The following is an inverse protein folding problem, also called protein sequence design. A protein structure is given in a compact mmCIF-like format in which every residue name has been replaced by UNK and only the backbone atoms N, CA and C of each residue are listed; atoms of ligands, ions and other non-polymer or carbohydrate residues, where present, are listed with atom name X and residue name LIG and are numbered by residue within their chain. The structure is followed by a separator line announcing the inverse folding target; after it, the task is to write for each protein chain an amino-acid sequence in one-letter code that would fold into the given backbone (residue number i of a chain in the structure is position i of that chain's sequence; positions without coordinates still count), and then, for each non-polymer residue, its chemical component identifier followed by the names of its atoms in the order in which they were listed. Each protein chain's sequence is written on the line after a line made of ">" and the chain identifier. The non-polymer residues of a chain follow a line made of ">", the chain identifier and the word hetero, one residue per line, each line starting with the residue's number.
data_IF_783494224530
#
_entry.id   IF_783494224530
#
_cell.length_a   1.000
_cell.length_b   1.000
_cell.length_c   1.000
_cell.angle_alpha   90.00
_cell.angle_beta   90.00
_cell.angle_gamma   90.00
#
_symmetry.space_group_name_H-M   'P 1'
#
loop_
_entity.id
_entity.type
_entity.pdbx_description
1 polymer ?
#
# COMPACT_ATOMS: atom_id res chain seq x y z
N UNK A 1 -20.88 2.07 -40.03
CA UNK A 1 -21.02 0.51 -40.56
C UNK A 1 -21.03 -0.07 -39.60
N UNK A 2 -22.11 -1.24 -39.05
CA UNK A 2 -22.41 -1.65 -38.19
C UNK A 2 -21.52 -2.56 -37.28
N UNK A 3 -20.39 -2.80 -38.01
CA UNK A 3 -19.53 -3.83 -37.04
C UNK A 3 -18.61 -2.83 -36.43
N UNK A 4 -18.63 -1.34 -36.31
CA UNK A 4 -17.87 -0.07 -35.63
C UNK A 4 -19.25 0.42 -33.65
N UNK A 5 -20.52 0.00 -34.83
CA UNK A 5 -21.49 0.61 -34.05
C UNK A 5 -21.55 0.33 -32.46
N UNK A 6 -21.30 -0.80 -31.87
CA UNK A 6 -21.01 -1.58 -30.54
C UNK A 6 -19.62 -0.57 -29.67
N UNK A 7 -18.33 -0.59 -30.74
CA UNK A 7 -17.44 -0.10 -29.84
C UNK A 7 -17.81 1.87 -29.44
N UNK A 8 -18.24 2.10 -30.13
CA UNK A 8 -19.02 3.53 -30.62
C UNK A 8 -19.72 4.19 -29.46
N UNK A 9 -20.89 3.06 -29.33
CA UNK A 9 -22.03 3.02 -28.24
C UNK A 9 -21.18 3.11 -27.35
N UNK A 10 -20.21 2.25 -26.76
CA UNK A 10 -19.36 1.37 -25.87
C UNK A 10 -18.65 3.17 -25.04
N UNK A 11 -17.92 3.48 -25.91
CA UNK A 11 -17.34 5.38 -26.22
C UNK A 11 -18.04 5.88 -25.60
N UNK A 12 -19.28 6.49 -26.29
CA UNK A 12 -20.02 7.50 -26.13
C UNK A 12 -20.72 6.90 -24.17
N UNK A 13 -20.84 6.21 -24.26
CA UNK A 13 -21.05 5.75 -22.24
C UNK A 13 -19.79 5.78 -21.50
N UNK A 14 -18.92 5.67 -22.07
CA UNK A 14 -17.20 6.21 -21.09
C UNK A 14 -17.03 7.41 -21.45
N UNK A 15 -17.59 8.40 -22.09
CA UNK A 15 -17.32 10.15 -21.80
C UNK A 15 -17.25 10.51 -21.24
N UNK A 16 -18.36 10.34 -20.29
CA UNK A 16 -19.34 11.06 -18.76
C UNK A 16 -17.95 10.25 -18.15
N UNK A 17 -17.69 9.43 -17.65
CA UNK A 17 -16.56 8.89 -16.78
C UNK A 17 -15.53 8.89 -16.66
N UNK A 18 -15.00 9.85 -18.23
CA UNK A 18 -13.62 10.59 -18.65
C UNK A 18 -13.65 12.23 -18.07
N UNK A 19 -14.72 12.78 -17.97
CA UNK A 19 -14.95 13.81 -17.38
C UNK A 19 -15.13 13.85 -15.51
N UNK A 20 -15.76 12.84 -15.23
CA UNK A 20 -15.74 12.55 -13.80
C UNK A 20 -14.30 12.62 -13.18
N UNK A 21 -13.39 11.41 -13.89
CA UNK A 21 -12.14 10.93 -13.90
C UNK A 21 -11.32 12.17 -13.41
N UNK A 22 -11.69 13.19 -14.75
CA UNK A 22 -10.66 14.10 -14.72
C UNK A 22 -10.96 15.61 -13.22
N UNK A 23 -12.20 15.36 -12.99
CA UNK A 23 -12.56 15.93 -11.60
C UNK A 23 -12.09 15.48 -10.43
N UNK A 24 -12.21 14.00 -10.59
CA UNK A 24 -11.71 13.23 -8.97
C UNK A 24 -10.43 13.54 -9.30
N UNK A 25 -9.54 13.54 -10.02
CA UNK A 25 -7.97 13.76 -9.93
C UNK A 25 -7.78 14.89 -9.79
N UNK A 26 -8.47 16.33 -9.58
CA UNK A 26 -8.32 17.60 -9.69
C UNK A 26 -7.55 18.21 -10.09
N UNK A 27 -7.21 17.38 -11.75
CA UNK A 27 -6.25 18.11 -12.70
C UNK A 27 -6.14 19.28 -12.74
N UNK A 28 -7.16 20.53 -12.85
CA UNK A 28 -7.02 21.47 -13.10
C UNK A 28 -6.31 22.60 -11.80
N UNK A 29 -7.00 22.14 -11.09
CA UNK A 29 -6.31 22.63 -9.72
C UNK A 29 -4.79 22.46 -9.23
N UNK A 30 -4.06 21.09 -9.78
CA UNK A 30 -2.73 20.49 -9.69
C UNK A 30 -2.06 20.78 -10.90
N UNK A 31 -2.34 21.37 -11.50
CA UNK A 31 -1.89 21.86 -13.03
C UNK A 31 -1.22 23.15 -12.52
N UNK A 32 -2.05 24.45 -11.85
CA UNK A 32 -2.36 25.51 -11.31
C UNK A 32 -1.21 25.27 -10.18
N UNK A 33 -1.31 24.39 -9.17
CA UNK A 33 -0.69 24.36 -8.08
C UNK A 33 1.30 23.43 -8.73
N UNK A 34 1.47 22.94 -9.58
CA UNK A 34 2.19 23.09 -10.33
C UNK A 34 3.26 24.24 -10.59
N UNK A 35 2.38 25.09 -11.89
CA UNK A 35 2.44 26.30 -12.04
C UNK A 35 3.51 27.15 -10.99
N UNK A 36 2.46 27.17 -10.05
CA UNK A 36 3.14 28.23 -8.39
C UNK A 36 4.74 27.93 -7.90
N UNK A 37 4.15 26.30 -7.86
CA UNK A 37 5.44 25.61 -6.89
C UNK A 37 6.97 26.03 -8.38
N UNK A 38 6.49 25.87 -9.66
CA UNK A 38 8.02 25.69 -10.37
C UNK A 38 8.04 27.46 -10.48
N UNK A 39 7.20 28.63 -10.20
CA UNK A 39 7.79 29.70 -9.83
C UNK A 39 8.84 29.71 -8.39
N UNK A 40 8.42 29.17 -7.39
CA UNK A 40 9.08 29.26 -6.27
C UNK A 40 10.53 28.38 -6.82
N UNK A 41 10.54 28.01 -7.42
CA UNK A 41 11.76 26.88 -7.62
C UNK A 41 12.71 27.55 -8.57
N UNK A 42 12.19 28.90 -9.34
CA UNK A 42 13.12 29.77 -9.52
C UNK A 42 13.46 30.59 -8.85
N UNK A 43 13.26 31.21 -7.47
CA UNK A 43 13.56 32.19 -6.70
C UNK A 43 15.38 31.83 -6.06
N UNK A 44 16.01 32.59 -5.91
CA UNK A 44 17.62 32.58 -6.04
C UNK A 44 17.84 31.86 -4.33
N UNK A 45 16.60 32.27 -3.51
CA UNK A 45 16.64 31.49 -2.28
C UNK A 45 16.44 30.22 -2.12
N UNK A 46 15.75 29.67 -3.13
CA UNK A 46 14.98 28.36 -2.65
C UNK A 46 16.03 26.77 -2.66
N UNK A 47 17.22 27.41 -3.10
CA UNK A 47 18.12 26.25 -2.54
C UNK A 47 19.00 26.47 -1.07
N UNK A 48 18.65 27.10 -0.32
CA UNK A 48 18.92 27.50 1.27
C UNK A 48 18.70 26.49 1.82
N UNK A 49 17.02 25.73 1.37
CA UNK A 49 16.93 24.80 2.17
C UNK A 49 16.60 23.52 1.21
N UNK A 50 17.87 22.85 0.90
CA UNK A 50 17.86 21.25 0.19
C UNK A 50 16.85 20.48 0.51
N UNK A 51 16.09 20.35 2.04
CA UNK A 51 15.13 19.12 2.42
C UNK A 51 13.39 19.56 1.95
N UNK A 52 13.61 20.72 2.08
CA UNK A 52 12.44 21.71 1.48
C UNK A 52 12.09 21.52 0.39
N UNK A 53 13.46 22.08 -0.41
CA UNK A 53 13.45 21.81 -2.09
C UNK A 53 13.19 20.86 -2.46
N UNK A 54 13.84 19.45 -1.81
CA UNK A 54 13.46 18.21 -2.49
C UNK A 54 11.99 17.79 -2.77
N UNK A 55 10.93 17.88 -1.67
CA UNK A 55 9.89 18.32 -1.16
C UNK A 55 8.79 18.52 -2.42
N UNK A 56 9.55 20.02 -2.59
CA UNK A 56 8.66 20.69 -3.75
C UNK A 56 9.53 20.10 -4.95
N UNK A 57 10.07 19.90 -5.17
CA UNK A 57 10.79 19.19 -6.80
C UNK A 57 9.28 17.51 -6.55
N UNK A 58 9.44 17.27 -5.46
CA UNK A 58 8.82 15.74 -5.57
C UNK A 58 7.53 15.91 -6.22
N UNK A 59 6.66 16.66 -5.12
CA UNK A 59 5.17 17.18 -5.27
C UNK A 59 5.35 17.64 -6.57
N UNK A 60 6.01 18.39 -7.27
CA UNK A 60 5.34 19.10 -8.80
C UNK A 60 5.96 17.90 -9.59
N UNK A 61 6.72 16.90 -9.59
CA UNK A 61 6.90 16.10 -10.31
C UNK A 61 5.24 14.90 -10.65
N UNK A 62 4.80 15.05 -8.75
CA UNK A 62 3.71 13.95 -8.98
C UNK A 62 2.57 14.33 -9.31
N UNK A 63 2.62 16.18 -9.63
CA UNK A 63 1.32 16.63 -10.25
C UNK A 63 1.31 16.65 -12.13
N UNK A 64 2.61 16.43 -12.01
CA UNK A 64 2.69 16.36 -13.93
C UNK A 64 2.52 15.38 -14.22
N UNK A 65 3.02 13.91 -13.63
CA UNK A 65 2.67 12.81 -14.10
C UNK A 65 1.44 12.14 -13.70
N UNK A 66 0.55 12.96 -12.75
CA UNK A 66 -1.19 12.59 -12.36
C UNK A 66 -1.54 13.34 -13.94
N UNK A 67 -0.90 14.38 -14.31
CA UNK A 67 -1.55 15.20 -15.52
C UNK A 67 -0.96 14.44 -17.02
N UNK A 68 0.18 13.62 -16.96
CA UNK A 68 0.62 13.08 -18.65
C UNK A 68 -0.24 11.45 -18.48
N UNK A 69 -0.72 11.27 -17.21
CA UNK A 69 -1.43 10.03 -17.39
C UNK A 69 -2.64 10.00 -17.97
N UNK A 70 -3.22 11.37 -17.30
CA UNK A 70 -4.79 11.50 -17.96
C UNK A 70 -4.32 11.83 -19.00
N UNK A 71 -3.58 12.73 -19.66
CA UNK A 71 -3.72 13.26 -21.20
C UNK A 71 -3.14 11.87 -22.04
N UNK A 72 -2.11 11.07 -21.30
CA UNK A 72 -2.39 9.83 -22.00
C UNK A 72 -3.34 8.92 -22.29
N UNK A 73 -4.17 9.22 -21.26
CA UNK A 73 -5.99 7.91 -21.57
C UNK A 73 -6.25 8.76 -22.40
N UNK A 74 -6.46 10.19 -22.24
CA UNK A 74 -7.50 10.96 -23.19
C UNK A 74 -7.37 10.82 -24.60
N UNK A 75 -5.57 10.65 -25.01
CA UNK A 75 -5.40 10.25 -26.01
C UNK A 75 -5.40 9.16 -26.88
N UNK A 76 -5.60 7.75 -25.87
CA UNK A 76 -6.02 6.71 -26.70
C UNK A 76 -7.44 6.67 -26.82
N UNK A 77 -8.22 7.55 -26.39
CA UNK A 77 -9.65 8.05 -26.61
C UNK A 77 -9.75 8.25 -27.61
N UNK A 78 -9.38 9.54 -28.01
CA UNK A 78 -9.20 10.21 -29.05
C UNK A 78 -8.49 9.29 -30.18
N UNK A 79 -7.25 8.44 -30.27
CA UNK A 79 -6.77 7.85 -31.08
C UNK A 79 -8.05 6.90 -31.79
N UNK A 80 -8.92 5.91 -30.45
CA UNK A 80 -9.77 4.66 -30.98
C UNK A 80 -10.92 5.68 -31.83
N UNK A 81 -11.36 6.59 -31.33
CA UNK A 81 -12.77 7.51 -32.33
C UNK A 81 -12.06 7.71 -33.55
N UNK A 82 -10.94 8.54 -33.73
CA UNK A 82 -10.17 9.28 -35.09
C UNK A 82 -10.17 7.53 -35.84
N UNK A 83 -9.76 6.63 -35.55
CA UNK A 83 -9.81 5.36 -36.45
C UNK A 83 -10.79 4.95 -36.96
N UNK A 84 -12.18 5.01 -36.00
CA UNK A 84 -13.08 4.54 -36.35
C UNK A 84 -13.80 5.89 -37.59
N UNK A 85 -13.72 6.53 -37.07
CA UNK A 85 -14.08 7.63 -38.17
C UNK A 85 -13.56 7.79 -39.68
N UNK A 86 -12.27 7.09 -39.77
CA UNK A 86 -11.59 7.31 -40.61
C UNK A 86 -11.56 5.59 -41.23
N UNK A 87 -11.99 4.83 -40.63
CA UNK A 87 -12.33 3.27 -41.24
C UNK A 87 -13.62 3.82 -41.80
N UNK A 88 -14.74 4.31 -41.36
CA UNK A 88 -15.92 4.40 -41.66
C UNK A 88 -15.87 5.40 -43.35
N UNK A 89 -14.91 6.21 -43.24
CA UNK A 89 -14.62 7.48 -44.41
C UNK A 89 -14.15 6.22 -45.67
N UNK A 90 -13.47 5.96 -45.35
CA UNK A 90 -12.43 4.77 -46.19
C UNK A 90 -13.59 3.52 -46.26
N UNK A 91 -14.04 3.02 -45.62
CA UNK A 91 -14.81 2.22 -46.09
C UNK A 91 -14.21 0.92 -45.69
N UNK A 92 -13.07 0.86 -44.77
CA UNK A 92 -12.41 -0.20 -44.66
C UNK A 92 -12.57 -0.79 -43.35
N UNK A 93 -12.89 -2.67 -43.45
CA UNK A 93 -13.14 -3.36 -42.26
C UNK A 93 -12.05 -3.64 -41.52
N UNK A 94 -10.72 -3.74 -42.53
CA UNK A 94 -9.93 -4.57 -42.06
C UNK A 94 -9.06 -4.02 -40.73
N UNK A 95 -9.63 -2.40 -40.36
CA UNK A 95 -9.39 -1.54 -39.54
C UNK A 95 -9.98 -2.18 -37.90
N UNK A 96 -11.27 -2.72 -38.07
CA UNK A 96 -11.67 -3.49 -36.97
C UNK A 96 -10.73 -4.18 -36.03
N UNK A 97 -9.78 -5.17 -36.35
CA UNK A 97 -8.79 -5.50 -35.01
C UNK A 97 -7.93 -4.49 -34.59
N UNK A 98 -7.28 -3.26 -34.67
CA UNK A 98 -6.92 -2.37 -34.13
C UNK A 98 -7.64 -1.71 -33.62
N UNK A 99 -8.91 -0.90 -33.97
CA UNK A 99 -9.70 -0.68 -33.13
C UNK A 99 -10.04 -1.61 -31.91
N UNK A 100 -10.61 -2.52 -32.12
CA UNK A 100 -10.95 -3.60 -31.20
C UNK A 100 -9.34 -3.61 -30.18
N UNK A 101 -8.38 -3.70 -30.46
CA UNK A 101 -7.22 -3.83 -29.61
C UNK A 101 -7.14 -2.45 -28.88
N UNK A 102 -7.26 -1.01 -29.40
CA UNK A 102 -7.07 -0.08 -29.01
C UNK A 102 -8.01 0.42 -27.77
N UNK A 103 -9.63 0.01 -28.49
CA UNK A 103 -10.46 0.15 -27.21
C UNK A 103 -10.71 -0.78 -25.87
N UNK A 104 -9.69 -2.09 -26.06
CA UNK A 104 -9.59 -2.70 -25.12
C UNK A 104 -8.35 -2.28 -24.18
N UNK A 105 -6.82 -1.87 -24.77
CA UNK A 105 -6.47 -1.27 -23.91
C UNK A 105 -6.55 -0.32 -23.49
N UNK A 106 -7.10 0.98 -23.91
CA UNK A 106 -8.07 1.76 -23.50
C UNK A 106 -8.77 2.03 -22.30
N UNK A 107 -9.68 0.80 -22.11
CA UNK A 107 -11.15 0.41 -21.32
C UNK A 107 -10.39 -0.14 -20.05
N UNK A 108 -9.09 -0.76 -20.13
CA UNK A 108 -7.72 -1.08 -18.83
C UNK A 108 -7.48 -0.33 -18.49
N UNK A 109 -6.75 0.91 -19.08
CA UNK A 109 -6.14 2.09 -18.99
C UNK A 109 -7.23 3.01 -17.60
N UNK A 110 -8.12 3.16 -18.48
CA UNK A 110 -9.24 3.90 -17.81
C UNK A 110 -9.99 3.02 -16.18
N UNK A 111 -9.74 2.08 -16.35
CA UNK A 111 -10.41 1.40 -15.13
C UNK A 111 -9.41 1.12 -14.64
N UNK A 112 -7.65 1.02 -14.69
CA UNK A 112 -6.91 0.99 -13.66
C UNK A 112 -6.72 2.91 -12.81
N UNK A 113 -6.74 3.77 -13.55
CA UNK A 113 -7.08 5.14 -13.28
C UNK A 113 -7.75 5.51 -12.62
N UNK A 114 -9.40 4.64 -12.85
CA UNK A 114 -10.36 5.16 -11.64
C UNK A 114 -10.09 4.57 -10.51
N UNK A 115 -9.59 3.50 -10.38
CA UNK A 115 -9.42 2.78 -9.29
C UNK A 115 -8.59 3.16 -8.73
N UNK A 116 -7.12 4.49 -9.06
CA UNK A 116 -6.00 4.42 -8.99
C UNK A 116 -6.84 6.14 -7.45
N UNK A 117 -8.09 6.46 -7.95
CA UNK A 117 -8.74 7.72 -7.47
C UNK A 117 -9.11 7.11 -6.32
N UNK A 118 -9.98 5.60 -5.97
CA UNK A 118 -10.45 5.21 -4.96
C UNK A 118 -9.39 5.02 -3.68
N UNK A 119 -8.36 5.31 -3.90
CA UNK A 119 -6.84 4.76 -2.78
C UNK A 119 -6.62 6.20 -2.34
N UNK A 120 -7.47 6.87 -1.20
CA UNK A 120 -7.32 7.77 -0.74
C UNK A 120 -6.83 7.66 0.79
N UNK A 121 -6.29 6.58 1.34
CA UNK A 121 -5.98 6.26 2.68
C UNK A 121 -4.85 6.86 3.12
N UNK A 122 -4.19 7.15 3.97
CA UNK A 122 -2.98 7.63 4.22
C UNK A 122 -1.45 6.47 3.87
N UNK A 123 -1.77 5.10 3.78
CA UNK A 123 -0.49 4.62 3.70
C UNK A 123 -1.10 3.90 2.56
N UNK A 124 -2.20 4.21 1.58
CA UNK A 124 -2.28 3.30 0.54
C UNK A 124 -1.11 3.16 -0.95
N UNK A 125 -0.03 4.91 -0.75
CA UNK A 125 0.87 4.74 -1.44
C UNK A 125 1.87 4.08 -1.23
N UNK A 126 2.01 3.30 -0.15
CA UNK A 126 3.48 2.52 0.13
C UNK A 126 3.29 1.25 -0.58
N UNK A 127 4.82 0.74 0.02
CA UNK A 127 4.88 -0.69 -0.28
C UNK A 127 4.24 -1.45 0.30
N UNK A 128 3.92 -2.82 0.00
CA UNK A 128 2.74 -3.88 1.09
C UNK A 128 4.47 -4.81 1.62
N UNK A 129 3.72 -4.93 3.10
CA UNK A 129 4.32 -6.48 3.36
C UNK A 129 3.30 -7.36 3.43
N UNK A 130 3.39 -8.76 2.43
CA UNK A 130 2.44 -9.51 3.13
C UNK A 130 3.18 -10.73 4.36
N UNK A 131 2.44 -10.96 4.77
CA UNK A 131 2.67 -12.36 5.96
C UNK A 131 1.46 -13.03 5.69
N UNK A 132 2.04 -14.60 4.98
CA UNK A 132 1.39 -15.85 4.89
C UNK A 132 1.27 -16.90 6.14
N UNK A 133 0.30 -17.10 6.98
CA UNK A 133 0.24 -18.27 7.57
C UNK A 133 -0.47 -19.60 7.10
N UNK A 134 -0.04 -20.32 7.26
CA UNK A 134 -0.76 -21.71 7.40
C UNK A 134 -1.84 -21.80 8.68
N UNK A 135 -3.25 -22.00 7.98
CA UNK A 135 -4.47 -22.62 8.81
C UNK A 135 -4.97 -23.68 9.89
N UNK A 136 -5.73 -24.00 9.34
CA UNK A 136 -6.15 -25.52 9.77
C UNK A 136 -6.59 -26.47 8.41
N UNK A 137 -5.61 -27.51 8.61
CA UNK A 137 -5.53 -28.51 7.37
C UNK A 137 -4.24 -29.00 7.21
N UNK A 138 -3.30 -28.82 8.22
CA UNK A 138 -2.38 -29.77 8.26
C UNK A 138 -1.52 -29.70 6.81
N UNK A 139 -0.46 -30.89 6.47
CA UNK A 139 0.46 -30.57 5.33
C UNK A 139 -0.39 -29.54 4.05
N UNK A 140 -1.84 -29.96 3.95
CA UNK A 140 -2.51 -29.96 2.88
C UNK A 140 -2.61 -28.22 3.00
N UNK A 141 -3.19 -27.18 3.94
CA UNK A 141 -2.68 -25.83 4.64
C UNK A 141 -1.40 -25.15 4.70
N UNK A 142 -0.24 -25.97 4.76
CA UNK A 142 0.74 -25.69 4.08
C UNK A 142 1.29 -25.34 3.05
N UNK A 143 0.77 -26.16 2.00
CA UNK A 143 0.80 -25.96 0.49
C UNK A 143 -0.22 -25.23 0.02
N UNK A 144 -1.74 -25.01 0.52
CA UNK A 144 -2.01 -23.96 0.03
C UNK A 144 -1.56 -23.14 0.22
N UNK A 145 -0.89 -22.49 1.27
CA UNK A 145 0.16 -21.20 1.78
C UNK A 145 1.17 -21.01 0.62
N UNK A 146 1.85 -21.69 0.42
CA UNK A 146 2.69 -21.93 -1.13
C UNK A 146 2.36 -21.64 -1.96
N UNK A 147 0.78 -21.87 -2.57
CA UNK A 147 0.10 -21.67 -3.59
C UNK A 147 -0.22 -20.12 -3.44
N UNK A 148 -0.67 -19.63 -2.50
CA UNK A 148 -0.88 -18.44 -2.43
C UNK A 148 0.51 -17.32 -2.71
N UNK A 149 1.58 -17.78 -1.55
CA UNK A 149 2.58 -16.85 -2.07
C UNK A 149 3.24 -17.12 -4.07
N UNK A 150 2.84 -17.90 -4.53
CA UNK A 150 2.57 -18.07 -5.82
C UNK A 150 1.89 -17.24 -6.69
N UNK A 151 0.60 -17.43 -6.45
CA UNK A 151 -0.35 -16.46 -6.89
C UNK A 151 -0.02 -15.15 -6.42
N UNK A 152 0.13 -14.56 -5.26
CA UNK A 152 0.62 -13.25 -5.38
C UNK A 152 2.16 -12.52 -5.65
N UNK A 153 2.96 -13.41 -6.37
CA UNK A 153 4.17 -13.21 -6.87
C UNK A 153 3.96 -12.94 -8.25
N UNK A 154 3.19 -13.80 -8.77
CA UNK A 154 2.74 -13.95 -10.46
C UNK A 154 2.14 -12.18 -10.67
N UNK A 155 0.92 -12.05 -9.53
CA UNK A 155 0.26 -10.85 -9.50
C UNK A 155 1.19 -9.81 -9.87
N UNK A 156 2.01 -9.55 -8.68
CA UNK A 156 2.90 -8.01 -8.72
C UNK A 156 3.73 -7.99 -10.01
N UNK A 157 4.48 -9.25 -10.60
CA UNK A 157 4.83 -9.41 -11.73
C UNK A 157 4.46 -8.78 -12.84
N UNK A 158 3.14 -9.63 -12.94
CA UNK A 158 1.56 -8.77 -14.12
C UNK A 158 1.39 -7.52 -14.05
N UNK A 159 2.06 -6.55 -12.98
CA UNK A 159 1.46 -5.10 -12.67
C UNK A 159 2.92 -4.55 -12.45
N UNK A 160 3.89 -5.07 -13.00
CA UNK A 160 5.02 -4.77 -13.23
C UNK A 160 5.87 -3.86 -11.60
N UNK A 161 5.29 -4.85 -10.65
CA UNK A 161 6.08 -4.66 -9.62
C UNK A 161 7.21 -5.35 -9.11
N UNK A 162 7.94 -4.87 -8.69
CA UNK A 162 9.27 -5.85 -7.37
C UNK A 162 8.48 -6.59 -6.11
N UNK A 163 9.30 -7.68 -6.17
CA UNK A 163 9.03 -8.31 -4.79
C UNK A 163 9.97 -8.97 -4.58
N UNK A 164 10.39 -9.09 -3.49
CA UNK A 164 11.27 -9.62 -2.52
C UNK A 164 10.87 -10.58 -1.13
N UNK A 165 11.03 -12.29 -1.45
CA UNK A 165 11.18 -13.07 0.11
C UNK A 165 11.98 -12.14 1.04
N UNK A 166 11.62 -12.07 2.41
CA UNK A 166 11.92 -11.56 3.53
C UNK A 166 12.31 -12.70 4.25
N UNK A 167 11.42 -13.58 4.56
CA UNK A 167 11.03 -14.80 4.97
C UNK A 167 10.24 -16.04 4.76
N UNK A 168 10.85 -16.98 5.44
CA UNK A 168 9.91 -18.31 4.70
C UNK A 168 9.85 -19.33 5.75
N UNK A 169 9.57 -20.25 6.36
CA UNK A 169 9.40 -21.20 7.13
C UNK A 169 8.22 -22.25 6.29
N UNK A 170 9.70 -22.99 6.13
CA UNK A 170 9.10 -24.89 5.13
C UNK A 170 8.03 -25.25 6.13
N UNK A 171 6.97 -26.20 5.33
CA UNK A 171 6.56 -27.32 5.34
C UNK A 171 7.12 -28.23 6.77
N UNK A 172 6.91 -29.39 7.07
CA UNK A 172 7.37 -30.83 7.86
C UNK A 172 7.46 -31.25 6.24
N UNK A 173 6.55 -31.83 5.84
CA UNK A 173 6.38 -32.71 4.66
C UNK A 173 6.22 -31.88 2.97
N UNK A 174 5.67 -31.02 2.40
CA UNK A 174 5.68 -30.00 1.90
C UNK A 174 4.86 -28.60 2.19
N UNK A 175 4.94 -27.71 1.47
CA UNK A 175 4.48 -26.51 1.47
C UNK A 175 5.12 -25.36 2.05
N UNK A 176 4.20 -24.44 2.83
CA UNK A 176 5.01 -23.16 3.72
C UNK A 176 4.37 -23.20 4.77
N UNK A 177 4.83 -23.39 5.95
CA UNK A 177 4.13 -22.54 7.56
C UNK A 177 3.50 -21.07 7.31
N UNK A 178 4.26 -20.36 7.03
CA UNK A 178 4.98 -19.35 7.07
C UNK A 178 5.76 -18.98 5.71
N UNK A 179 5.04 -17.45 5.33
CA UNK A 179 6.02 -16.81 4.68
C UNK A 179 5.77 -15.30 4.82
N UNK A 180 6.82 -14.56 4.12
CA UNK A 180 6.71 -12.73 4.46
C UNK A 180 7.57 -12.55 2.83
N UNK A 181 5.95 -11.62 2.42
CA UNK A 181 6.89 -10.53 0.89
C UNK A 181 6.93 -9.06 1.23
N UNK A 182 8.02 -8.76 0.32
CA UNK A 182 7.57 -7.24 0.36
C UNK A 182 7.48 -7.20 -1.25
N UNK A 183 6.47 -6.60 -1.36
CA UNK A 183 5.74 -5.86 -2.90
C UNK A 183 6.11 -4.51 -2.88
N UNK A 184 7.34 -3.89 -3.48
CA UNK A 184 7.32 -2.49 -3.91
C UNK A 184 6.99 -2.30 -4.98
N UNK A 185 5.83 -1.01 -5.35
CA UNK A 185 5.01 -0.39 -6.31
C UNK A 185 4.86 0.64 -5.86
N UNK A 186 4.15 1.38 -6.76
CA UNK A 186 3.33 2.77 -6.44
C UNK A 186 1.91 2.37 -6.36
N UNK A 187 1.51 2.50 -5.05
CA UNK A 187 0.03 2.27 -4.29
C UNK A 187 -0.05 0.34 -4.09
N UNK A 188 0.64 -0.17 -4.12
CA UNK A 188 1.17 -1.83 -3.70
C UNK A 188 0.15 -1.97 -2.35
N UNK A 189 0.17 -1.15 -1.65
CA UNK A 189 -0.73 -1.31 0.01
C UNK A 189 -1.95 -1.42 -0.56
N UNK A 190 -1.95 -0.01 -1.43
CA UNK A 190 -3.57 0.18 -1.48
C UNK A 190 -4.55 -0.85 -2.12
N UNK A 191 -3.58 -1.35 -3.12
CA UNK A 191 -4.75 -2.35 -3.91
C UNK A 191 -4.28 -3.85 -2.84
N UNK A 192 -3.16 -4.28 -2.40
CA UNK A 192 -3.19 -5.61 -1.41
C UNK A 192 -3.83 -5.68 -0.48
N UNK A 193 -4.63 -4.35 0.67
CA UNK A 193 -5.10 -4.34 1.21
C UNK A 193 -6.68 -5.07 1.54
N UNK A 194 -6.66 -5.34 0.12
CA UNK A 194 -8.38 -6.18 0.32
C UNK A 194 -8.32 -7.13 0.40
N UNK A 195 -6.94 -7.94 0.47
CA UNK A 195 -6.36 -9.56 0.07
C UNK A 195 -6.43 -9.43 1.93
N UNK A 196 -6.33 -8.81 2.50
CA UNK A 196 -6.20 -9.46 4.28
C UNK A 196 -7.05 -9.87 4.53
N UNK A 197 -7.17 -11.28 4.95
CA UNK A 197 -8.05 -11.87 5.74
C UNK A 197 -7.46 -13.54 5.50
N UNK A 198 -8.78 -13.97 5.74
CA UNK A 198 -8.60 -16.12 5.47
C UNK A 198 -9.09 -16.24 4.38
N UNK A 199 -8.31 -17.53 3.48
CA UNK A 199 -8.38 -17.73 2.24
C UNK A 199 -9.04 -19.42 2.38
N UNK A 200 -10.34 -19.50 1.82
CA UNK A 200 -10.22 -21.18 1.94
C UNK A 200 -10.42 -21.82 0.30
N UNK A 201 -9.38 -23.02 1.02
CA UNK A 201 -9.02 -23.87 -0.24
C UNK A 201 -9.94 -25.25 -0.31
N UNK A 202 -10.63 -25.42 -1.16
CA UNK A 202 -11.79 -26.56 -1.14
C UNK A 202 -10.94 -27.36 -2.46
N UNK A 203 -10.01 -28.61 -2.79
CA UNK A 203 -10.12 -29.53 -3.75
C UNK A 203 -9.61 -31.29 -3.23
N UNK A 204 -9.54 -31.73 -3.73
CA UNK A 204 -8.93 -33.20 -4.16
C UNK A 204 -7.68 -33.13 -3.18
N UNK A 205 -7.36 -33.41 -1.89
CA UNK A 205 -6.16 -33.51 -1.75
C UNK A 205 -4.91 -34.46 -2.29
N UNK A 206 -4.09 -33.62 -2.62
CA UNK A 206 -2.88 -34.67 -3.14
C UNK A 206 -1.83 -35.66 -1.97
N UNK A 207 -2.17 -35.03 -1.04
CA UNK A 207 -1.08 -35.86 0.31
C UNK A 207 -2.75 -37.04 0.61
N UNK A 208 -3.46 -37.03 0.45
CA UNK A 208 -4.94 -38.01 0.94
C UNK A 208 -5.19 -39.22 -0.24
N UNK A 209 -4.48 -39.93 0.15
CA UNK A 209 -4.61 -41.29 -0.54
C UNK A 209 -5.60 -42.28 -0.77
N UNK A 210 -6.83 -41.35 -0.32
CA UNK A 210 -8.62 -42.01 -0.07
C UNK A 210 -8.64 -40.90 -1.24
N UNK A 211 -8.33 -39.78 -1.60
CA UNK A 211 -8.59 -38.87 -2.62
C UNK A 211 -9.97 -38.10 -2.37
N UNK A 212 -9.96 -38.18 -1.40
CA UNK A 212 -11.23 -37.19 -0.61
C UNK A 212 -11.03 -35.56 -0.97
N UNK A 213 -11.84 -35.07 -0.96
CA UNK A 213 -12.67 -33.47 -1.08
C UNK A 213 -12.25 -32.67 -0.09
N UNK A 214 -10.43 -32.65 0.62
CA UNK A 214 -10.19 -31.47 1.90
C UNK A 214 -10.54 -30.15 1.64
N UNK A 215 -10.89 -29.62 2.97
CA UNK A 215 -11.10 -28.11 2.81
C UNK A 215 -9.53 -27.20 3.95
N UNK A 216 -8.97 -26.34 3.48
CA UNK A 216 -7.77 -26.14 4.23
C UNK A 216 -7.85 -24.38 4.22
N UNK A 217 -7.34 -24.14 5.38
CA UNK A 217 -7.39 -22.20 5.70
C UNK A 217 -5.87 -22.00 5.60
N UNK A 218 -5.67 -20.80 5.22
CA UNK A 218 -4.50 -19.93 5.16
C UNK A 218 -4.85 -18.29 5.46
N UNK A 219 -4.01 -17.79 6.48
CA UNK A 219 -4.69 -16.54 6.75
C UNK A 219 -3.39 -15.31 5.75
N UNK A 220 -3.99 -14.59 5.25
CA UNK A 220 -2.64 -13.55 4.19
C UNK A 220 -2.97 -12.18 5.31
N UNK A 221 -1.99 -11.68 6.21
CA UNK A 221 -1.81 -10.28 6.76
C UNK A 221 -1.20 -9.33 5.32
N UNK A 222 -1.77 -8.11 5.37
CA UNK A 222 -1.27 -7.55 4.57
C UNK A 222 -0.65 -5.92 5.03
N UNK A 223 0.49 -5.19 5.23
CA UNK A 223 0.94 -4.28 5.98
C UNK A 223 1.47 -2.99 5.02
N UNK A 224 1.28 -2.04 5.24
CA UNK A 224 2.21 -1.09 4.70
C UNK A 224 3.56 -1.09 5.06
N UNK A 225 4.68 -0.74 4.11
CA UNK A 225 6.11 -0.43 4.68
C UNK A 225 5.91 0.72 5.57
N UNK A 226 6.55 0.64 6.49
CA UNK A 226 6.56 2.42 7.22
C UNK A 226 7.91 2.80 6.90
N UNK A 227 8.25 3.76 6.57
CA UNK A 227 10.01 4.53 6.24
C UNK A 227 10.31 4.08 7.43
N UNK A 228 11.51 4.15 7.86
CA UNK A 228 12.71 3.47 9.04
C UNK A 228 13.21 4.97 9.74
N UNK A 229 12.23 5.72 8.99
CA UNK A 229 12.70 7.39 9.46
C UNK A 229 12.60 7.99 10.48
N UNK A 230 12.60 7.24 11.61
CA UNK A 230 12.56 7.78 12.85
C UNK A 230 14.04 8.95 13.45
N UNK A 231 13.83 10.27 12.29
CA UNK A 231 14.68 11.23 12.87
C UNK A 231 13.93 11.98 13.50
N UNK A 232 14.30 11.71 15.10
CA UNK A 232 13.90 13.11 16.04
C UNK A 232 14.51 14.38 15.99
N UNK A 233 14.07 14.84 15.56
CA UNK A 233 14.25 16.71 15.82
C UNK A 233 14.15 17.03 16.78
N UNK A 234 15.15 17.31 17.78
CA UNK A 234 14.82 18.02 18.97
C UNK A 234 15.35 19.35 18.59
N UNK A 235 14.44 20.46 18.61
CA UNK A 235 14.94 21.68 18.39
C UNK A 235 15.73 22.84 19.89
N UNK A 236 16.50 23.37 19.51
CA UNK A 236 16.64 24.36 21.21
C UNK A 236 15.06 24.87 21.81
N UNK A 237 14.40 25.05 21.13
CA UNK A 237 13.64 26.07 21.34
C UNK A 237 12.08 25.46 22.39
N UNK A 238 12.34 23.64 22.09
CA UNK A 238 11.51 22.39 22.54
C UNK A 238 11.90 22.41 23.76
N UNK A 239 13.37 22.80 24.53
CA UNK A 239 13.87 22.17 25.41
C UNK A 239 14.11 23.40 26.65
N UNK A 240 13.81 23.07 28.07
CA UNK A 240 13.87 23.94 29.08
C UNK A 240 15.38 23.33 29.52
N UNK A 241 16.16 23.41 29.80
CA UNK A 241 17.08 23.19 30.46
C UNK A 241 17.00 24.02 32.38
N UNK A 242 17.01 23.03 33.19
CA UNK A 242 17.61 23.79 34.65
C UNK A 242 18.41 22.92 35.07
N UNK A 243 19.72 23.52 36.00
CA UNK A 243 20.45 23.31 36.43
C UNK A 243 20.19 23.31 37.78
N UNK A 244 20.95 22.05 39.01
CA UNK A 244 20.65 22.32 39.78
C UNK A 244 21.76 21.52 41.02
N UNK A 245 21.92 22.07 42.11
CA UNK A 245 22.72 21.14 43.11
C UNK A 245 22.65 19.68 43.37
N UNK A 246 23.77 18.93 42.59
CA UNK A 246 23.99 17.51 43.31
C UNK A 246 23.76 16.88 44.52
N UNK A 247 23.10 15.75 44.57
CA UNK A 247 22.29 15.46 46.17
C UNK A 247 23.20 13.93 46.42
N UNK A 248 24.18 13.88 46.87
CA UNK A 248 24.69 12.26 46.95
C UNK A 248 25.54 12.88 48.15
N UNK A 249 26.31 11.32 48.11
CA UNK A 249 27.71 11.13 49.00
C UNK A 249 28.70 11.63 48.88
N UNK A 250 29.20 12.57 48.91
CA UNK A 250 30.15 13.24 48.35
C UNK A 250 30.91 14.37 48.67
N UNK A 251 31.75 15.13 48.95
CA UNK A 251 32.81 15.94 49.58
C UNK A 251 32.60 17.20 49.31
N UNK A 252 33.12 18.42 49.93
CA UNK A 252 32.39 19.41 50.09
C UNK A 252 32.36 20.59 48.92
N UNK A 253 33.22 19.71 47.67
CA UNK A 253 33.11 20.08 46.16
C UNK A 253 31.79 20.02 45.29
N UNK A 254 30.91 18.58 45.92
CA UNK A 254 29.68 18.22 45.32
C UNK A 254 28.79 18.71 45.35
N UNK A 255 28.44 19.63 46.50
CA UNK A 255 28.05 20.19 47.15
C UNK A 255 27.75 21.70 46.76
N UNK A 256 29.09 22.51 46.16
CA UNK A 256 29.12 23.44 45.86
C UNK A 256 28.91 24.10 44.41
N UNK A 257 28.82 22.92 43.58
CA UNK A 257 28.89 23.52 41.91
C UNK A 257 26.97 22.55 41.59
N UNK A 258 26.29 23.87 41.12
CA UNK A 258 25.69 23.28 40.21
C UNK A 258 25.78 22.97 38.82
N UNK A 259 26.75 21.67 38.72
CA UNK A 259 26.35 20.92 37.94
C UNK A 259 25.72 19.72 37.63
N UNK A 260 24.51 19.53 38.43
CA UNK A 260 23.36 18.52 37.93
C UNK A 260 22.39 19.45 36.59
N UNK A 261 22.52 18.53 35.79
CA UNK A 261 21.56 18.96 34.77
C UNK A 261 19.89 18.02 34.97
N UNK A 262 18.87 19.11 34.53
CA UNK A 262 17.22 18.41 34.44
C UNK A 262 17.32 19.12 32.87
N UNK A 263 16.34 18.23 31.89
CA UNK A 263 16.25 19.04 30.68
C UNK A 263 14.88 18.49 30.55
N UNK A 264 13.95 19.15 30.00
CA UNK A 264 12.34 19.42 30.03
C UNK A 264 11.82 19.53 28.31
N UNK A 265 11.51 18.03 27.76
CA UNK A 265 10.97 18.21 26.76
C UNK A 265 9.33 18.97 26.60
N UNK A 266 9.30 20.13 26.42
CA UNK A 266 7.90 20.72 26.05
C UNK A 266 7.02 20.46 25.95
N UNK A 267 6.99 20.04 23.97
CA UNK A 267 5.79 19.21 23.73
C UNK A 267 5.60 17.83 24.25
N UNK A 268 6.12 16.86 24.44
CA UNK A 268 6.28 15.71 24.67
C UNK A 268 6.10 15.29 26.59
N UNK A 269 6.24 16.60 27.50
CA UNK A 269 6.40 16.54 28.54
C UNK A 269 7.67 15.44 29.27
N UNK A 270 8.34 14.93 28.76
CA UNK A 270 9.61 14.12 29.27
C UNK A 270 10.82 14.84 29.67
N UNK A 271 10.98 14.35 31.02
CA UNK A 271 12.05 15.18 32.01
C UNK A 271 13.04 14.24 32.05
N UNK A 272 14.56 14.42 31.96
CA UNK A 272 15.46 13.83 31.89
C UNK A 272 16.46 14.36 32.74
N UNK A 273 17.51 13.82 33.71
CA UNK A 273 17.96 14.62 34.81
C UNK A 273 19.45 13.79 34.64
N UNK A 274 20.27 14.72 34.97
CA UNK A 274 22.01 13.51 35.01
C UNK A 274 22.63 14.35 35.84
N UNK A 275 23.29 13.70 36.69
CA UNK A 275 24.61 14.04 37.93
C UNK A 275 25.76 13.67 38.21
N UNK A 276 25.58 12.59 37.36
CA UNK A 276 26.96 11.96 37.79
C UNK A 276 28.06 11.97 37.13
N UNK A 277 28.64 12.82 36.31
CA UNK A 277 29.85 13.75 36.13
C UNK A 277 29.86 14.69 36.39
N UNK A 278 31.08 15.05 36.97
CA UNK A 278 31.97 16.64 37.22
C UNK A 278 31.50 17.70 36.60
N UNK A 279 31.61 17.45 35.26
CA UNK A 279 31.13 18.77 34.00
C UNK A 279 29.85 18.86 33.92
N UNK A 280 29.60 19.91 34.23
CA UNK A 280 27.69 20.48 33.38
C UNK A 280 27.57 19.80 32.08
N UNK A 281 28.55 19.94 31.82
CA UNK A 281 28.70 20.14 29.51
C UNK A 281 28.85 18.37 29.99
N UNK A 282 29.16 17.93 30.11
CA UNK A 282 28.88 16.40 30.13
C UNK A 282 28.00 16.01 30.87
N UNK A 283 27.06 16.54 31.78
CA UNK A 283 25.88 16.15 32.51
C UNK A 283 24.64 16.31 31.23
N UNK A 284 25.08 17.51 30.61
CA UNK A 284 24.10 18.06 29.48
C UNK A 284 24.06 17.03 28.47
N UNK A 285 25.12 16.38 27.90
CA UNK A 285 25.44 15.71 26.74
C UNK A 285 24.68 14.41 26.79
N UNK A 286 24.85 13.41 28.50
CA UNK A 286 24.42 12.65 28.47
C UNK A 286 23.18 12.79 28.62
N UNK A 287 22.40 13.81 29.35
CA UNK A 287 21.06 14.08 29.46
C UNK A 287 19.98 13.96 28.51
N UNK A 288 20.92 14.94 27.23
CA UNK A 288 20.65 14.95 25.96
C UNK A 288 20.27 13.26 24.91
N UNK A 289 21.30 12.34 25.22
CA UNK A 289 21.14 11.30 24.59
C UNK A 289 20.04 10.11 25.29
N UNK A 290 19.93 10.63 26.82
CA UNK A 290 18.59 10.25 27.44
C UNK A 290 17.78 10.45 26.80
N UNK A 291 17.33 11.72 26.30
CA UNK A 291 15.84 12.14 25.84
C UNK A 291 15.75 11.90 24.62
N UNK A 292 16.92 11.45 23.89
CA UNK A 292 16.69 11.14 22.80
C UNK A 292 16.11 9.57 22.64
N UNK A 293 16.91 8.75 23.28
CA UNK A 293 16.22 7.63 23.58
C UNK A 293 14.82 7.24 24.31
N UNK A 294 14.28 7.99 24.75
CA UNK A 294 12.76 8.17 25.62
C UNK A 294 12.12 8.55 24.41
N UNK A 295 12.27 9.59 23.51
CA UNK A 295 11.53 10.29 22.22
C UNK A 295 11.63 9.02 21.82
N UNK A 296 12.54 7.81 21.13
CA UNK A 296 12.47 7.03 19.96
C UNK A 296 11.64 5.68 20.73
N UNK A 297 11.60 5.68 22.07
CA UNK A 297 10.56 4.80 22.35
C UNK A 297 9.16 5.16 22.65
N UNK A 298 8.78 6.19 22.90
CA UNK A 298 7.91 6.83 22.42
C UNK A 298 7.25 6.74 21.17
N UNK A 299 8.06 7.02 20.14
CA UNK A 299 7.92 6.93 18.62
C UNK A 299 7.69 5.37 18.26
N UNK A 300 8.42 5.08 18.79
CA UNK A 300 8.17 3.19 18.58
C UNK A 300 7.03 3.26 18.58
N UNK A 301 6.61 3.26 20.16
CA UNK A 301 5.42 2.72 20.59
C UNK A 301 4.05 3.51 19.85
N UNK A 302 4.09 4.78 19.11
CA UNK A 302 3.40 5.35 18.73
C UNK A 302 2.99 4.45 17.37
N UNK A 303 4.33 4.04 16.63
CA UNK A 303 4.37 3.59 15.05
C UNK A 303 3.64 2.10 15.76
N UNK A 304 4.27 1.39 16.72
CA UNK A 304 2.91 -0.33 17.13
C UNK A 304 1.90 0.45 17.09
N UNK A 305 1.19 1.36 18.29
CA UNK A 305 -0.28 1.12 18.52
C UNK A 305 -0.41 1.72 16.69
N UNK A 306 -0.31 2.38 15.96
CA UNK A 306 -0.56 2.28 14.38
C UNK A 306 -0.81 1.31 13.93
N UNK A 307 0.50 0.38 13.92
CA UNK A 307 0.67 -0.55 13.08
C UNK A 307 -0.53 -1.99 13.51
N UNK A 308 -0.78 -1.88 14.91
CA UNK A 308 -2.28 -2.76 15.48
C UNK A 308 -3.37 -2.14 15.05
N UNK A 309 -4.09 -0.75 15.24
CA UNK A 309 -4.83 -0.76 14.82
C UNK A 309 -5.24 -0.69 12.88
N UNK A 310 -3.90 -1.04 12.09
CA UNK A 310 -4.35 -1.07 11.10
C UNK A 310 -4.56 -2.77 10.92
N UNK A 311 -3.60 -3.11 11.30
CA UNK A 311 -3.95 -4.88 11.44
C UNK A 311 -5.63 -5.11 11.64
N UNK A 312 -6.22 -4.23 12.60
CA UNK A 312 -7.82 -4.77 12.70
C UNK A 312 -7.51 -5.86 13.88
N UNK A 313 -8.91 -6.37 14.16
CA UNK A 313 -9.40 -7.39 14.40
C UNK A 313 -8.54 -8.71 14.23
N UNK A 314 -7.52 -9.19 14.80
CA UNK A 314 -7.24 -10.31 14.10
C UNK A 314 -8.17 -11.59 13.97
N UNK A 315 -8.57 -11.96 12.52
CA UNK A 315 -9.29 -12.92 12.59
C UNK A 315 -8.81 -14.24 13.01
N UNK A 316 -9.60 -14.93 14.04
CA UNK A 316 -9.20 -16.44 14.22
C UNK A 316 -9.37 -16.96 12.79
N UNK A 317 -8.28 -17.91 12.51
CA UNK A 317 -8.39 -19.23 11.07
C UNK A 317 -9.20 -20.05 11.46
N UNK A 318 -10.47 -19.82 11.58
CA UNK A 318 -11.84 -20.61 11.25
C UNK A 318 -12.74 -20.85 10.03
N UNK A 319 -13.71 -21.64 10.60
CA UNK A 319 -14.56 -21.64 9.44
C UNK A 319 -15.60 -20.55 10.04
N UNK A 320 -16.31 -19.66 8.65
CA UNK A 320 -16.76 -18.62 8.93
C UNK A 320 -16.40 -17.27 8.72
N UNK A 321 -14.57 -17.06 9.01
CA UNK A 321 -13.96 -16.17 8.98
C UNK A 321 -13.19 -15.66 7.01
N UNK A 322 -13.45 -16.51 6.48
CA UNK A 322 -13.33 -16.48 5.52
C UNK A 322 -13.47 -15.30 4.56
N UNK A 323 -12.79 -14.68 3.70
CA UNK A 323 -12.89 -13.10 2.96
C UNK A 323 -13.23 -13.99 1.17
N UNK A 324 -12.23 -14.80 1.19
CA UNK A 324 -12.11 -15.71 -0.33
C UNK A 324 -12.77 -16.89 -0.54
N UNK A 325 -12.89 -18.18 -1.26
CA UNK A 325 -12.95 -19.26 -1.28
C UNK A 325 -12.61 -19.77 -2.74
N UNK A 326 -12.13 -20.56 -2.55
CA UNK A 326 -10.87 -21.11 -4.02
C UNK A 326 -11.75 -22.68 -4.14
N UNK A 327 -12.51 -23.10 -5.16
CA UNK A 327 -13.14 -24.23 -5.05
C UNK A 327 -12.51 -24.53 -6.19
N UNK A 328 -11.85 -25.89 -6.19
CA UNK A 328 -11.47 -26.65 -7.20
C UNK A 328 -12.63 -28.05 -8.29
N UNK A 329 -13.14 -28.24 -6.94
CA UNK A 329 -14.15 -29.89 -6.71
C UNK A 329 -15.52 -29.61 -6.12
N UNK A 330 -16.68 -29.97 -6.56
CA UNK A 330 -16.90 -30.78 -7.77
C UNK A 330 -17.16 -29.71 -8.96
N UNK A 331 -17.05 -28.46 -8.83
CA UNK A 331 -17.00 -27.03 -10.03
C UNK A 331 -15.98 -26.56 -9.40
N UNK A 332 -15.60 -25.39 -10.68
CA UNK A 332 -14.58 -24.07 -10.79
C UNK A 332 -15.09 -23.56 -9.68
N UNK A 333 -14.66 -22.39 -9.25
CA UNK A 333 -15.05 -21.20 -8.86
C UNK A 333 -14.36 -20.57 -7.76
N UNK A 334 -13.90 -19.09 -7.96
CA UNK A 334 -13.34 -18.38 -7.05
C UNK A 334 -14.23 -17.69 -6.33
N UNK A 335 -14.59 -17.09 -4.97
CA UNK A 335 -15.87 -16.42 -4.98
C UNK A 335 -15.29 -15.17 -3.57
N UNK A 336 -15.22 -14.27 -3.56
CA UNK A 336 -14.83 -13.13 -2.36
C UNK A 336 -16.43 -13.30 -2.29
N UNK A 337 -16.37 -13.06 -0.75
CA UNK A 337 -17.73 -12.90 0.29
C UNK A 337 -18.35 -11.96 0.98
N UNK A 338 -17.36 -10.96 0.66
CA UNK A 338 -17.40 -9.49 0.59
C UNK A 338 -17.99 -9.02 -0.52
N UNK A 339 -17.93 -8.80 -1.52
CA UNK A 339 -18.17 -8.30 -2.92
C UNK A 339 -19.09 -8.78 -3.85
N UNK A 340 -19.52 -10.72 -3.46
CA UNK A 340 -20.07 -11.11 -4.03
C UNK A 340 -19.49 -11.41 -5.74
N UNK A 341 -17.70 -10.93 -5.51
CA UNK A 341 -17.42 -11.28 -6.97
C UNK A 341 -16.57 -12.69 -7.27
N UNK A 342 -17.43 -13.32 -8.15
CA UNK A 342 -17.33 -14.22 -8.95
C UNK A 342 -16.42 -14.67 -9.88
N UNK A 343 -15.20 -15.92 -10.18
CA UNK A 343 -14.52 -16.09 -10.89
C UNK A 343 -14.61 -17.63 -11.19
N UNK A 344 -14.84 -17.81 -12.47
CA UNK A 344 -14.83 -19.34 -12.59
C UNK A 344 -14.06 -19.95 -13.41
N UNK A 345 -12.77 -19.11 -13.82
CA UNK A 345 -11.27 -19.53 -13.97
C UNK A 345 -10.37 -19.77 -12.71
N UNK A 346 -10.20 -20.93 -11.97
CA UNK A 346 -9.67 -21.18 -11.04
C UNK A 346 -8.33 -20.94 -11.39
N UNK A 347 -7.90 -21.39 -12.66
CA UNK A 347 -6.06 -21.55 -13.03
C UNK A 347 -5.97 -20.12 -13.34
N UNK A 348 -6.56 -19.26 -13.92
CA UNK A 348 -6.19 -17.95 -14.12
C UNK A 348 -6.17 -17.09 -12.95
N UNK A 349 -7.10 -17.18 -11.85
CA UNK A 349 -6.74 -16.36 -10.62
C UNK A 349 -5.45 -17.18 -9.90
N UNK A 350 -5.08 -18.47 -10.13
CA UNK A 350 -4.13 -18.98 -9.65
C UNK A 350 -2.46 -18.22 -10.30
N UNK A 351 -2.82 -18.21 -11.00
CA UNK A 351 -1.81 -17.46 -11.79
C UNK A 351 -1.89 -15.99 -11.92
N UNK A 352 -2.11 -15.36 -11.33
CA UNK A 352 -2.36 -13.95 -10.80
C UNK A 352 -3.32 -13.22 -11.11
N UNK A 353 -4.62 -13.73 -11.95
CA UNK A 353 -5.86 -12.75 -12.06
C UNK A 353 -6.78 -12.49 -11.20
N UNK A 354 -6.02 -11.14 -10.12
CA UNK A 354 -6.58 -10.69 -9.18
C UNK A 354 -7.34 -9.81 -8.99
N UNK A 355 -7.35 -8.95 -10.44
CA UNK A 355 -7.66 -7.78 -10.23
C UNK A 355 -9.25 -7.60 -10.46
N UNK A 356 -9.82 -8.08 -10.70
CA UNK A 356 -11.72 -8.36 -10.38
C UNK A 356 -11.91 -8.63 -9.51
N UNK A 357 -10.99 -9.06 -8.64
CA UNK A 357 -11.47 -9.13 -6.98
C UNK A 357 -11.11 -7.88 -6.07
N UNK A 358 -9.82 -7.54 -6.37
CA UNK A 358 -9.39 -6.06 -5.80
C UNK A 358 -9.96 -5.12 -6.46
N UNK A 359 -10.47 -4.79 -7.36
CA UNK A 359 -11.59 -3.72 -8.24
C UNK A 359 -12.43 -3.80 -7.27
N UNK A 360 -13.09 -5.20 -7.54
CA UNK A 360 -14.57 -5.24 -6.81
C UNK A 360 -14.92 -4.77 -5.79
N UNK A 361 -13.22 -4.83 -4.46
CA UNK A 361 -13.40 -4.55 -2.73
C UNK A 361 -13.26 -3.37 -2.89
N UNK A 362 -12.38 -2.50 -3.77
CA UNK A 362 -12.33 -1.21 -3.84
C UNK A 362 -13.20 -0.43 -3.60
N UNK A 363 -14.11 -0.72 -4.98
CA UNK A 363 -15.38 -0.16 -5.33
C UNK A 363 -16.46 -0.23 -3.91
N UNK A 364 -16.95 -1.19 -3.37
CA UNK A 364 -17.38 -1.50 -2.25
C UNK A 364 -16.68 -0.73 -1.10
N UNK A 365 -15.67 -0.12 -1.10
CA UNK A 365 -15.17 0.20 -0.01
C UNK A 365 -15.47 1.63 -0.49
N UNK A 366 -15.39 2.03 -0.84
CA UNK A 366 -15.94 3.58 -1.39
C UNK A 366 -17.01 3.84 -1.46
N UNK A 367 -18.19 3.03 -2.15
CA UNK A 367 -19.76 3.24 -2.29
C UNK A 367 -20.52 2.49 -1.07
N UNK A 368 -19.50 1.75 0.12
CA UNK A 368 -20.23 1.23 0.91
C UNK A 368 -21.03 0.31 0.47
N UNK A 369 -21.54 -0.55 -0.47
CA UNK A 369 -22.26 -1.27 -1.09
C UNK A 369 -21.33 -2.94 -1.10
N UNK A 370 -21.56 -3.84 -0.17
CA UNK A 370 -20.81 -4.89 0.63
C UNK A 370 -21.92 -5.93 -0.01
N UNK A 371 -21.68 -6.81 -0.06
CA UNK A 371 -22.84 -7.86 -0.38
C UNK A 371 -23.27 -8.82 0.69
N UNK A 372 -24.62 -8.75 1.09
CA UNK A 372 -25.39 -9.50 2.04
C UNK A 372 -25.28 -10.72 2.45
#
# INVERSE_FOLDING_TARGET
>A
MLIYDDIRFKLNDIKPRLAELRGALDLDKGAAEAAELEQKTAAADFWNDPEGGQKVLQRIKQLKDKNARYQKLKGMYDDVVTTIEMAEEMQDESLFPEVQAGFTAFSAELEAQTLSTLLTGQYDRNNAIMSFHAGAGGTEAQDWTQMLVRMYTHWADARGFSWKLLDELDGEEAGLKSAELLIEGENAFGYLKSEHGVHRLVRISPFDASGRRQTSFAAVEVMPEMPDDVDIEIRPEDLKVDTYRSSGAGGQHVNKTESAIRITHIPSGIVVSCQNERSQYQNRDVAMKMLRSKLMEIKQREHLDKIEDIKGVQMKIEWGSQIRSYVFMPYTLVKDHRTGFENGNVGAVMDGDLDGFINAYLRCSATGDWAK
#
